data_IF_548948916795
#
_entry.id   IF_548948916795
#
_cell.length_a   1.000
_cell.length_b   1.000
_cell.length_c   1.000
_cell.angle_alpha   90.00
_cell.angle_beta   90.00
_cell.angle_gamma   90.00
#
_symmetry.space_group_name_H-M   'P 1'
#
loop_
_entity.id
_entity.type
_entity.pdbx_description
1 polymer ?
#
# COMPACT_ATOMS: atom_id res chain seq x y z
N UNK A 1 22.27 5.36 9.12
CA UNK A 1 21.35 5.58 8.22
C UNK A 1 19.95 4.22 8.57
N UNK A 2 18.81 4.17 9.42
CA UNK A 2 18.69 3.61 10.59
C UNK A 2 17.85 2.61 8.88
N UNK A 3 18.49 1.30 8.96
CA UNK A 3 17.88 0.08 8.09
C UNK A 3 16.36 -0.07 8.72
N UNK A 4 15.34 0.16 7.93
CA UNK A 4 13.82 -0.08 8.85
C UNK A 4 13.14 -1.38 7.74
N UNK A 5 14.01 -2.39 8.17
CA UNK A 5 13.20 -3.67 7.61
C UNK A 5 12.27 -3.69 8.96
N UNK A 6 11.08 -2.97 8.60
CA UNK A 6 9.44 -3.69 9.29
C UNK A 6 8.66 -4.25 8.08
N UNK A 7 9.47 -5.21 7.28
CA UNK A 7 8.94 -5.90 6.62
C UNK A 7 8.60 -7.60 7.25
N UNK A 8 7.84 -7.19 8.36
CA UNK A 8 7.16 -8.29 8.49
C UNK A 8 5.53 -8.53 7.72
N UNK A 9 5.20 -9.67 7.54
CA UNK A 9 4.46 -9.72 6.34
C UNK A 9 3.62 -9.29 7.11
N UNK A 10 3.07 -9.35 8.37
CA UNK A 10 1.96 -8.64 9.23
C UNK A 10 1.70 -7.26 9.09
N UNK A 11 2.86 -6.17 8.60
CA UNK A 11 2.71 -5.09 8.34
C UNK A 11 2.24 -4.82 7.03
N UNK A 12 3.04 -5.31 6.17
CA UNK A 12 2.85 -5.60 4.84
C UNK A 12 1.04 -5.36 4.37
N UNK A 13 0.88 -6.50 5.32
CA UNK A 13 -0.74 -6.83 4.96
C UNK A 13 -1.87 -5.52 5.37
N UNK A 14 -1.33 -5.47 7.22
CA UNK A 14 -2.23 -4.23 7.52
C UNK A 14 -2.12 -3.62 6.18
N UNK A 15 -0.56 -2.45 5.64
CA UNK A 15 -0.51 -1.96 4.83
C UNK A 15 -1.85 -2.16 3.48
N UNK A 16 -1.95 -3.24 3.03
CA UNK A 16 -2.76 -3.98 2.19
C UNK A 16 -4.92 -3.24 2.31
N UNK A 17 -4.74 -3.84 3.77
CA UNK A 17 -6.23 -3.63 4.99
C UNK A 17 -7.03 -2.20 4.90
N UNK A 18 -5.63 -1.56 5.33
CA UNK A 18 -5.80 -0.38 5.23
C UNK A 18 -6.50 0.63 3.90
N UNK A 19 -5.35 0.10 2.75
CA UNK A 19 -5.81 0.70 1.77
C UNK A 19 -6.74 0.39 1.28
N UNK A 20 -7.21 -0.71 1.20
CA UNK A 20 -8.76 -1.27 0.96
C UNK A 20 -10.06 -0.82 1.87
N UNK A 21 -9.60 -0.25 2.77
CA UNK A 21 -10.90 0.16 3.79
C UNK A 21 -10.51 1.89 3.09
N UNK A 22 -9.69 2.44 3.07
CA UNK A 22 -9.92 3.85 2.48
C UNK A 22 -10.67 3.68 0.71
N UNK A 23 -10.12 2.99 0.07
CA UNK A 23 -11.00 3.04 -1.13
C UNK A 23 -12.28 2.72 -1.04
N UNK A 24 -13.09 2.02 -0.20
CA UNK A 24 -14.10 2.09 0.37
C UNK A 24 -14.51 3.51 0.83
N UNK A 25 -13.99 4.87 1.47
CA UNK A 25 -14.71 6.10 1.58
C UNK A 25 -14.29 6.61 0.78
N UNK A 26 -13.59 6.55 -0.55
CA UNK A 26 -13.57 7.35 -1.71
C UNK A 26 -15.06 7.71 -1.80
N UNK A 27 -14.83 10.18 -2.62
CA UNK A 27 -16.10 9.24 -3.01
C UNK A 27 -15.69 10.26 -4.41
N UNK A 28 -14.92 10.87 -4.95
CA UNK A 28 -14.92 11.51 -6.20
C UNK A 28 -13.96 10.51 -6.96
N UNK A 29 -13.73 9.13 -7.00
CA UNK A 29 -12.86 7.86 -6.99
C UNK A 29 -13.29 6.89 -8.04
N UNK A 30 -13.65 6.25 -9.17
CA UNK A 30 -14.21 4.81 -8.97
C UNK A 30 -13.73 3.66 -8.29
N UNK A 31 -14.19 3.27 -6.62
CA UNK A 31 -14.17 2.41 -6.14
C UNK A 31 -13.37 1.49 -6.71
N UNK A 32 -13.94 0.64 -7.48
CA UNK A 32 -13.55 -0.47 -7.71
C UNK A 32 -12.42 -0.35 -9.18
N UNK A 33 -12.76 0.55 -9.63
CA UNK A 33 -11.20 0.66 -10.19
C UNK A 33 -9.94 0.75 -9.07
N UNK A 34 -10.12 1.57 -7.88
CA UNK A 34 -8.95 2.08 -6.88
C UNK A 34 -8.60 0.43 -6.09
N UNK A 35 -9.54 -0.32 -6.17
CA UNK A 35 -9.79 -1.75 -5.32
C UNK A 35 -9.09 -2.49 -6.33
N UNK A 36 -9.29 -2.47 -7.24
CA UNK A 36 -8.51 -3.49 -8.48
C UNK A 36 -7.35 -3.21 -8.70
N UNK A 37 -6.39 -2.22 -8.44
CA UNK A 37 -5.40 -1.46 -8.82
C UNK A 37 -4.55 -1.64 -7.60
N UNK A 38 -4.90 -1.95 -6.25
CA UNK A 38 -4.43 -2.33 -5.11
C UNK A 38 -4.01 -3.73 -5.32
N UNK A 39 -5.31 -4.23 -5.20
CA UNK A 39 -4.73 -5.61 -5.67
C UNK A 39 -4.02 -6.17 -6.75
N UNK A 40 -4.21 -5.41 -7.90
CA UNK A 40 -3.14 -5.92 -9.24
C UNK A 40 -1.70 -5.49 -8.35
N UNK A 41 -1.27 -4.38 -7.89
CA UNK A 41 0.16 -4.08 -7.46
C UNK A 41 0.45 -4.71 -6.28
N UNK A 42 0.13 -5.49 -5.40
CA UNK A 42 0.35 -6.17 -4.08
C UNK A 42 0.20 -7.97 -4.79
N UNK A 43 -0.38 -8.29 -5.94
CA UNK A 43 -0.11 -9.52 -6.61
C UNK A 43 1.16 -9.33 -7.50
N UNK A 44 1.26 -8.55 -8.36
CA UNK A 44 2.60 -8.15 -9.11
C UNK A 44 4.00 -8.06 -8.17
N UNK A 45 3.99 -7.76 -7.26
CA UNK A 45 5.15 -7.88 -6.46
C UNK A 45 4.98 -8.99 -5.24
N UNK A 46 4.11 -9.27 -5.14
CA UNK A 46 3.82 -10.56 -4.09
C UNK A 46 5.20 -11.47 -3.60
N UNK A 47 6.76 -11.85 -5.50
CA UNK A 47 7.83 -12.45 -4.76
C UNK A 47 8.52 -11.71 -4.98
N UNK A 48 8.17 -10.02 -5.04
CA UNK A 48 9.63 -9.15 -4.62
C UNK A 48 10.70 -9.53 -3.40
N UNK A 49 11.57 -9.90 -3.80
CA UNK A 49 12.53 -10.26 -3.20
C UNK A 49 13.63 -9.24 -2.85
N UNK A 50 13.54 -7.99 -3.56
CA UNK A 50 14.67 -6.99 -3.36
C UNK A 50 14.10 -6.03 -2.58
N UNK A 51 15.25 -6.03 -1.40
CA UNK A 51 15.19 -5.45 -0.26
C UNK A 51 14.61 -3.58 -0.70
N UNK A 52 15.46 -3.25 -1.62
CA UNK A 52 15.12 -1.84 -1.80
C UNK A 52 13.85 -1.57 -2.26
N UNK A 53 13.56 -2.44 -3.05
CA UNK A 53 11.89 -2.65 -3.67
C UNK A 53 10.85 -2.33 -2.97
N UNK A 54 10.85 -3.63 -1.96
CA UNK A 54 9.89 -4.02 -1.22
C UNK A 54 9.63 -2.57 -0.44
N UNK A 55 11.04 -1.86 0.38
CA UNK A 55 10.69 -0.61 0.85
C UNK A 55 9.90 0.87 0.29
N UNK A 56 10.59 0.83 -1.26
CA UNK A 56 9.96 1.69 -1.82
C UNK A 56 8.35 1.91 -2.37
N UNK A 57 7.71 0.46 -2.40
CA UNK A 57 6.29 0.08 -2.58
C UNK A 57 6.06 0.29 -0.90
N UNK A 58 6.24 -0.29 -0.08
CA UNK A 58 5.90 0.05 1.39
C UNK A 58 5.73 1.77 1.59
N UNK A 59 6.40 2.55 1.73
CA UNK A 59 6.16 3.43 1.77
C UNK A 59 5.84 4.30 0.46
N UNK A 60 5.75 3.95 -0.27
CA UNK A 60 4.59 4.63 -1.12
C UNK A 60 3.17 4.25 -0.94
N UNK A 61 2.91 3.08 -0.35
CA UNK A 61 1.84 2.75 -0.05
C UNK A 61 1.46 3.84 1.28
N UNK A 62 2.13 3.89 2.62
CA UNK A 62 1.82 4.40 3.82
C UNK A 62 1.79 5.97 3.25
N UNK A 63 2.62 6.77 2.12
CA UNK A 63 2.49 8.08 2.04
C UNK A 63 1.10 8.64 1.19
N UNK A 64 0.81 7.47 0.24
CA UNK A 64 -0.93 7.62 -0.29
C UNK A 64 -1.91 7.71 0.97
N UNK A 65 -1.49 6.66 2.21
CA UNK A 65 -2.35 6.68 3.35
C UNK A 65 -1.95 7.85 3.78
N UNK A 66 -0.95 8.40 4.36
CA UNK A 66 -1.11 9.86 5.26
C UNK A 66 -1.41 11.10 4.14
N UNK A 67 -1.38 11.33 2.75
CA UNK A 67 -1.62 12.45 1.79
C UNK A 67 -3.56 12.35 2.20
N UNK A 68 -4.08 11.60 1.97
CA UNK A 68 -5.73 11.25 2.60
C UNK A 68 -5.89 12.35 3.70
N UNK A 69 -5.03 12.41 4.44
CA UNK A 69 -5.71 13.78 5.30
C UNK A 69 -5.92 15.20 4.69
N UNK A 70 -5.41 15.28 3.71
CA UNK A 70 -5.64 16.69 3.09
C UNK A 70 -6.70 16.44 1.73
N UNK A 71 -7.71 15.84 2.13
CA UNK A 71 -9.14 15.97 1.85
C UNK A 71 -10.59 15.95 2.55
#
# INVERSE_FOLDING_TARGET
MSGMYSGTGKNILALYKDLLKYGKSLTLTDKDYFLKRVKFEFRNNQFLTSKKDIEFHYNRGKELLKLKRIV
#
